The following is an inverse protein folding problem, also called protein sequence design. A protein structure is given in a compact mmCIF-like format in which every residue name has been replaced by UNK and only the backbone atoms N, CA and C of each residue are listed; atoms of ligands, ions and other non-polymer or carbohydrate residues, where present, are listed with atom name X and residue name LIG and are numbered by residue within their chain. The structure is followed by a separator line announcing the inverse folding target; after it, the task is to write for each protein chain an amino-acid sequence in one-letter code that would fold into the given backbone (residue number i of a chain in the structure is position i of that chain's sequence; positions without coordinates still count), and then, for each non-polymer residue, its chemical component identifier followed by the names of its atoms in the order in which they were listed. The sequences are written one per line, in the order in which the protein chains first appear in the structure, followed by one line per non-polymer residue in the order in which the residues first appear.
data_IF_472669299330
#
_entry.id   IF_472669299330
#
_cell.length_a   1.000
_cell.length_b   1.000
_cell.length_c   1.000
_cell.angle_alpha   90.00
_cell.angle_beta   90.00
_cell.angle_gamma   90.00
#
_symmetry.space_group_name_H-M   'P 1'
#
loop_
_entity.id
_entity.type
_entity.pdbx_description
1 polymer ?
#
# COMPACT_ATOMS: atom_id res chain seq x y z
N UNK A 1 67.26 14.80 -8.21
CA UNK A 1 67.43 14.85 -6.83
C UNK A 1 66.29 15.75 -5.66
N UNK A 2 66.58 15.87 -4.54
CA UNK A 2 65.35 16.56 -3.65
C UNK A 2 64.96 18.18 -4.16
N UNK A 3 64.09 18.15 -3.59
CA UNK A 3 63.54 19.75 -3.69
C UNK A 3 62.09 19.65 -2.84
N UNK A 4 62.35 19.42 -1.40
CA UNK A 4 61.06 20.07 -0.78
C UNK A 4 60.67 21.28 -0.58
N UNK A 5 59.11 21.55 -0.67
CA UNK A 5 58.61 22.89 0.15
C UNK A 5 57.85 22.10 1.23
N UNK A 6 57.64 22.93 2.54
CA UNK A 6 56.82 23.16 3.23
C UNK A 6 55.09 23.18 3.28
N UNK A 7 54.80 22.60 3.79
CA UNK A 7 53.11 23.28 4.62
C UNK A 7 53.13 22.50 5.58
N UNK A 8 53.25 23.33 7.08
CA UNK A 8 53.28 22.78 8.11
C UNK A 8 51.60 23.00 8.80
N UNK A 9 51.46 21.37 9.49
CA UNK A 9 49.70 21.41 10.25
C UNK A 9 50.03 22.28 11.71
N UNK A 10 49.42 23.01 11.72
CA UNK A 10 48.97 24.10 12.86
C UNK A 10 47.48 23.65 13.51
N UNK A 11 47.58 22.66 14.64
CA UNK A 11 46.47 22.25 15.83
C UNK A 11 45.97 23.61 16.13
N UNK A 12 44.43 23.61 15.91
CA UNK A 12 43.60 24.43 16.94
C UNK A 12 42.27 23.92 16.89
N UNK A 13 41.57 24.08 17.28
CA UNK A 13 40.38 23.39 18.36
C UNK A 13 39.02 23.43 17.92
N UNK A 14 38.19 22.46 18.29
CA UNK A 14 36.54 22.40 18.07
C UNK A 14 35.82 23.31 19.31
N UNK A 15 34.88 24.09 19.07
CA UNK A 15 34.18 24.68 19.34
C UNK A 15 32.80 24.15 19.27
N UNK A 16 31.67 24.03 20.62
CA UNK A 16 30.94 23.08 20.94
C UNK A 16 29.29 23.12 19.78
N UNK A 17 29.00 22.15 19.38
CA UNK A 17 27.46 22.42 18.83
C UNK A 17 26.94 21.33 19.65
N UNK A 18 25.11 21.80 20.27
CA UNK A 18 24.42 21.26 20.91
C UNK A 18 24.20 19.72 20.49
N UNK A 19 24.64 19.03 21.82
CA UNK A 19 24.02 17.34 22.34
C UNK A 19 23.19 17.51 23.06
N UNK A 20 21.68 17.47 23.17
CA UNK A 20 20.51 16.75 23.95
C UNK A 20 20.91 15.49 24.42
N UNK A 21 21.24 15.31 25.22
CA UNK A 21 21.30 13.87 25.91
C UNK A 21 20.50 14.41 27.56
N UNK A 22 19.76 13.10 27.39
CA UNK A 22 19.17 13.23 29.13
C UNK A 22 19.62 12.20 29.60
N UNK A 23 20.37 12.62 31.08
CA UNK A 23 20.66 11.88 31.69
C UNK A 23 20.09 12.19 33.22
N UNK A 24 19.21 11.02 33.65
CA UNK A 24 18.52 10.70 35.15
C UNK A 24 19.25 11.08 36.12
N UNK A 25 19.93 11.85 36.79
CA UNK A 25 20.00 12.12 38.23
C UNK A 25 19.35 11.86 39.42
N UNK A 26 20.00 10.74 40.24
CA UNK A 26 19.78 10.50 41.14
C UNK A 26 19.96 11.86 42.29
N UNK A 27 19.39 12.12 43.41
CA UNK A 27 18.71 12.95 44.31
C UNK A 27 17.29 13.24 44.95
N UNK A 28 17.05 12.12 45.98
CA UNK A 28 17.45 12.92 47.36
C UNK A 28 16.74 14.03 47.75
N UNK A 29 15.67 14.05 48.34
CA UNK A 29 15.10 14.80 48.97
C UNK A 29 13.54 14.50 50.09
N UNK A 30 13.76 14.70 51.33
CA UNK A 30 12.70 13.89 52.18
C UNK A 30 11.32 15.02 51.98
N UNK A 31 9.91 14.66 51.86
CA UNK A 31 9.04 15.06 52.62
C UNK A 31 7.80 14.43 52.91
N UNK A 32 7.10 14.15 54.44
CA UNK A 32 6.19 13.96 54.63
C UNK A 32 5.43 14.12 54.33
N UNK A 33 3.81 13.63 54.11
CA UNK A 33 2.55 14.13 55.31
C UNK A 33 1.74 13.40 55.55
N UNK A 34 1.89 13.66 57.12
CA UNK A 34 1.33 12.89 58.17
C UNK A 34 -0.71 12.90 57.57
N UNK A 35 -1.20 11.66 57.55
CA UNK A 35 -2.69 11.66 57.29
C UNK A 35 -3.39 11.48 58.59
N UNK A 36 -4.09 12.45 59.25
CA UNK A 36 -4.98 12.85 59.94
C UNK A 36 -6.32 11.97 60.07
N UNK A 37 -6.89 11.53 61.23
CA UNK A 37 -7.84 10.58 61.06
C UNK A 37 -9.57 11.17 61.05
N UNK A 38 -9.87 10.07 60.78
CA UNK A 38 -12.07 9.80 60.54
C UNK A 38 -11.73 8.98 59.33
N UNK A 39 -13.20 8.06 59.87
CA UNK A 39 -14.25 8.01 60.85
C UNK A 39 -14.74 6.54 61.23
N UNK A 40 -14.85 6.16 62.03
CA UNK A 40 -15.79 4.66 62.48
C UNK A 40 -17.16 4.77 62.05
N UNK A 41 -17.36 4.57 60.80
CA UNK A 41 -19.35 4.24 61.06
C UNK A 41 -19.48 2.93 61.60
N UNK A 42 -19.63 2.70 63.03
CA UNK A 42 -20.51 2.01 63.82
C UNK A 42 -21.62 1.74 62.97
N UNK A 43 -22.28 0.47 62.81
CA UNK A 43 -23.40 -0.14 62.13
C UNK A 43 -24.29 -0.99 63.52
N UNK A 44 -25.34 -0.98 63.90
CA UNK A 44 -26.08 -1.31 64.86
C UNK A 44 -26.60 -2.39 65.29
N UNK A 45 -26.45 -3.49 66.02
CA UNK A 45 -27.11 -4.45 65.52
C UNK A 45 -28.10 -4.20 66.13
N UNK A 46 -29.63 -4.80 65.58
CA UNK A 46 -30.76 -4.40 66.33
C UNK A 46 -31.41 -6.21 66.52
N UNK A 47 -31.42 -6.26 67.58
CA UNK A 47 -31.73 -7.23 68.61
C UNK A 47 -33.30 -7.28 68.73
N UNK A 48 -34.04 -7.44 68.49
CA UNK A 48 -35.69 -8.03 68.41
C UNK A 48 -35.89 -9.63 69.53
N UNK A 49 -36.18 -8.93 70.53
CA UNK A 49 -36.78 -9.94 71.31
C UNK A 49 -37.97 -9.65 71.11
N UNK A 50 -38.69 -10.97 70.86
CA UNK A 50 -40.52 -10.94 71.38
C UNK A 50 -40.57 -12.51 71.66
N UNK A 51 -41.41 -12.91 72.85
CA UNK A 51 -41.77 -14.44 73.30
C UNK A 51 -43.20 -14.61 72.81
N UNK A 52 -43.78 -15.85 72.89
CA UNK A 52 -44.67 -16.51 73.06
C UNK A 52 -44.83 -18.06 73.05
N UNK A 53 -45.63 -18.16 74.37
CA UNK A 53 -45.92 -20.02 74.39
C UNK A 53 -46.73 -20.16 73.19
N UNK A 54 -47.19 -21.37 72.62
CA UNK A 54 -48.48 -21.65 72.69
C UNK A 54 -48.86 -22.90 71.46
N UNK A 55 -49.10 -24.06 71.87
CA UNK A 55 -49.36 -25.10 70.81
C UNK A 55 -50.23 -24.88 69.28
N UNK A 56 -50.05 -25.65 69.30
CA UNK A 56 -50.75 -26.87 68.14
C UNK A 56 -51.58 -26.61 66.42
N UNK A 57 -51.49 -27.78 65.68
CA UNK A 57 -52.55 -28.05 64.64
C UNK A 57 -52.12 -27.89 63.31
N UNK A 58 -52.37 -28.94 62.17
CA UNK A 58 -52.05 -28.29 60.66
C UNK A 58 -52.88 -27.85 60.03
N UNK A 59 -52.79 -28.18 58.48
CA UNK A 59 -52.40 -27.67 57.35
C UNK A 59 -53.24 -27.22 56.83
N UNK A 60 -52.91 -26.56 55.58
CA UNK A 60 -52.12 -27.39 54.44
C UNK A 60 -51.76 -26.12 53.18
N UNK A 61 -51.09 -26.76 52.24
CA UNK A 61 -50.99 -26.19 50.80
C UNK A 61 -49.46 -25.34 50.26
N UNK A 62 -48.90 -25.67 49.68
CA UNK A 62 -48.32 -25.16 48.43
C UNK A 62 -47.46 -23.78 48.25
N UNK A 63 -46.59 -24.46 47.28
CA UNK A 63 -45.62 -23.40 46.39
C UNK A 63 -44.07 -22.85 47.27
N UNK A 64 -43.67 -23.62 46.43
CA UNK A 64 -42.15 -23.26 46.30
C UNK A 64 -41.60 -21.93 46.35
N UNK A 65 -40.55 -21.95 46.84
CA UNK A 65 -39.59 -21.07 46.49
C UNK A 65 -38.03 -21.42 47.46
N UNK A 66 -37.74 -22.98 47.32
CA UNK A 66 -36.77 -22.76 48.08
C UNK A 66 -35.32 -23.06 46.79
N UNK A 67 -35.12 -21.47 47.52
CA UNK A 67 -33.20 -21.52 46.97
C UNK A 67 -32.92 -22.21 46.20
N UNK A 68 -32.65 -22.01 45.31
CA UNK A 68 -31.72 -22.58 43.64
C UNK A 68 -30.53 -21.77 44.04
N UNK A 69 -30.05 -20.52 44.61
CA UNK A 69 -29.10 -20.23 45.08
C UNK A 69 -28.09 -20.97 46.50
N UNK A 70 -29.13 -21.54 47.19
CA UNK A 70 -28.53 -22.33 47.89
C UNK A 70 -27.89 -23.79 47.98
N UNK A 71 -28.29 -24.40 46.66
CA UNK A 71 -28.15 -25.52 46.02
C UNK A 71 -26.50 -25.56 45.75
N UNK A 72 -26.55 -24.23 45.27
CA UNK A 72 -25.17 -23.60 44.13
C UNK A 72 -23.88 -23.46 44.91
N UNK A 73 -24.35 -23.21 46.13
CA UNK A 73 -23.80 -22.36 47.53
C UNK A 73 -23.15 -23.70 48.59
N UNK A 74 -24.25 -24.42 48.08
CA UNK A 74 -23.61 -25.54 49.23
C UNK A 74 -22.75 -26.83 49.17
N UNK A 75 -22.70 -26.82 47.22
CA UNK A 75 -22.12 -27.82 46.91
C UNK A 75 -20.71 -27.36 46.90
N UNK A 76 -20.19 -26.21 46.83
CA UNK A 76 -19.06 -26.10 47.12
C UNK A 76 -18.11 -26.45 48.57
N UNK A 77 -19.41 -26.19 49.60
CA UNK A 77 -18.99 -26.15 51.32
C UNK A 77 -18.82 -28.03 51.29
N UNK A 78 -19.99 -28.98 50.99
CA UNK A 78 -19.60 -29.94 51.71
C UNK A 78 -18.49 -30.64 50.51
N UNK A 79 -17.86 -30.45 48.86
CA UNK A 79 -17.01 -30.57 48.94
C UNK A 79 -15.76 -30.37 49.68
N UNK A 80 -15.67 -29.19 49.72
CA UNK A 80 -14.35 -28.51 50.41
C UNK A 80 -14.25 -29.18 51.92
N UNK A 81 -14.93 -29.45 52.60
CA UNK A 81 -14.98 -30.83 53.93
C UNK A 81 -14.43 -31.59 53.21
N UNK A 82 -15.36 -32.17 52.43
CA UNK A 82 -14.54 -33.33 52.35
C UNK A 82 -13.27 -34.05 51.51
N UNK A 83 -12.85 -33.06 51.16
CA UNK A 83 -11.44 -33.00 50.50
C UNK A 83 -10.27 -32.35 51.07
N UNK A 84 -10.68 -31.47 52.23
CA UNK A 84 -10.07 -30.38 53.06
C UNK A 84 -10.17 -32.17 54.33
N UNK A 85 -10.88 -32.61 55.02
CA UNK A 85 -10.65 -33.49 56.00
C UNK A 85 -9.09 -34.44 55.89
N UNK A 86 -8.76 -35.08 54.76
CA UNK A 86 -7.63 -35.90 54.67
C UNK A 86 -6.32 -35.00 54.62
N UNK A 87 -6.52 -33.62 54.40
CA UNK A 87 -5.36 -32.75 54.32
C UNK A 87 -5.24 -32.27 55.68
N UNK A 88 -6.00 -32.01 56.74
CA UNK A 88 -6.13 -32.11 57.82
C UNK A 88 -5.03 -32.38 58.60
N UNK A 89 -5.06 -33.70 58.59
CA UNK A 89 -4.50 -35.09 59.09
C UNK A 89 -3.17 -34.86 58.93
N UNK A 90 -3.08 -34.21 58.29
CA UNK A 90 -1.16 -34.24 57.60
C UNK A 90 -0.71 -32.65 58.39
N UNK A 91 -1.39 -32.21 59.65
CA UNK A 91 -0.65 -31.61 60.49
C UNK A 91 -1.12 -29.68 60.04
N UNK A 92 -1.90 -29.90 58.46
CA UNK A 92 -1.78 -28.52 58.08
C UNK A 92 -3.01 -27.43 58.49
N UNK A 93 -2.66 -26.72 59.61
CA UNK A 93 -3.96 -25.67 59.95
C UNK A 93 -4.91 -25.00 58.70
N UNK A 94 -5.92 -24.58 59.07
CA UNK A 94 -6.94 -24.16 58.08
C UNK A 94 -6.40 -22.78 57.50
N UNK A 95 -5.52 -22.20 57.88
CA UNK A 95 -4.58 -20.78 57.59
C UNK A 95 -3.98 -21.36 56.70
N UNK A 96 -2.64 -22.27 56.60
CA UNK A 96 -1.76 -22.62 55.90
C UNK A 96 -2.40 -23.35 54.37
N UNK A 97 -3.20 -23.58 54.69
CA UNK A 97 -3.86 -24.40 53.60
C UNK A 97 -4.79 -22.91 52.51
N UNK A 98 -5.12 -22.00 53.33
CA UNK A 98 -5.15 -20.56 52.56
C UNK A 98 -4.01 -19.92 51.67
N UNK A 99 -3.14 -20.15 52.55
CA UNK A 99 -1.59 -19.38 52.19
C UNK A 99 -1.07 -20.42 51.36
N UNK A 100 -1.23 -21.34 51.11
CA UNK A 100 -1.07 -22.71 49.58
C UNK A 100 -1.53 -22.16 48.95
N UNK A 101 -2.94 -22.00 49.00
CA UNK A 101 -3.90 -21.94 48.05
C UNK A 101 -3.77 -20.77 46.69
N UNK A 102 -3.48 -19.45 47.44
CA UNK A 102 -2.34 -18.04 47.11
C UNK A 102 -1.83 -18.33 46.04
N UNK A 103 -0.46 -19.08 46.70
CA UNK A 103 0.53 -19.52 46.08
C UNK A 103 0.45 -20.11 45.04
N UNK A 104 -0.15 -21.40 45.19
CA UNK A 104 -0.72 -22.41 44.07
C UNK A 104 -1.02 -21.34 42.70
N UNK A 105 -2.19 -20.82 43.23
CA UNK A 105 -2.92 -19.94 42.38
C UNK A 105 -2.24 -18.51 41.75
N UNK A 106 -1.46 -18.20 42.20
CA UNK A 106 -0.19 -17.63 41.55
C UNK A 106 0.61 -18.04 40.56
N UNK A 107 1.09 -19.19 41.02
CA UNK A 107 2.04 -20.10 40.03
C UNK A 107 1.43 -20.65 39.29
N UNK A 108 0.01 -21.27 39.06
CA UNK A 108 -1.08 -21.49 38.13
C UNK A 108 -1.47 -20.44 37.13
N UNK A 109 -1.49 -18.92 37.66
CA UNK A 109 -1.41 -17.90 36.69
C UNK A 109 -0.38 -18.09 35.97
N UNK A 110 0.81 -17.47 36.42
CA UNK A 110 2.11 -17.12 35.90
C UNK A 110 2.36 -18.76 34.89
N UNK A 111 2.10 -19.92 34.97
CA UNK A 111 2.42 -20.88 33.85
C UNK A 111 1.49 -20.62 32.92
N UNK A 112 -0.03 -19.97 32.72
CA UNK A 112 -1.15 -19.85 32.14
C UNK A 112 -0.96 -18.89 31.09
N UNK A 113 -0.03 -17.54 32.10
CA UNK A 113 0.11 -16.84 31.30
C UNK A 113 1.11 -16.80 30.13
N UNK A 114 2.25 -17.50 30.84
CA UNK A 114 3.49 -18.13 29.73
C UNK A 114 3.03 -18.80 28.90
N UNK A 115 2.21 -20.21 28.95
CA UNK A 115 1.67 -20.49 28.09
C UNK A 115 0.97 -19.78 26.99
N UNK A 116 0.43 -19.00 27.12
CA UNK A 116 -0.45 -17.91 26.51
C UNK A 116 0.19 -17.11 25.19
N UNK A 117 1.86 -16.71 26.29
CA UNK A 117 2.18 -15.79 25.76
C UNK A 117 3.42 -16.50 24.64
N UNK A 118 3.38 -17.93 24.70
CA UNK A 118 4.35 -18.78 24.00
C UNK A 118 3.07 -19.02 22.67
N UNK A 119 2.43 -19.60 23.06
CA UNK A 119 0.83 -19.59 22.00
C UNK A 119 1.14 -18.44 20.97
N UNK A 120 0.78 -17.17 21.40
CA UNK A 120 0.41 -15.75 20.84
C UNK A 120 2.49 -16.07 19.88
N UNK A 121 3.27 -16.08 20.52
CA UNK A 121 4.70 -15.93 19.87
C UNK A 121 4.65 -16.86 18.70
N UNK A 122 3.92 -17.95 19.44
CA UNK A 122 4.13 -19.03 17.97
C UNK A 122 3.52 -18.83 17.03
N UNK A 123 2.32 -17.76 17.12
CA UNK A 123 1.37 -17.55 16.06
C UNK A 123 2.00 -16.06 14.95
N UNK A 124 2.75 -15.34 15.74
CA UNK A 124 3.49 -14.22 15.19
C UNK A 124 4.68 -14.94 14.23
N UNK A 125 5.11 -15.89 14.32
CA UNK A 125 6.33 -16.69 13.83
C UNK A 125 6.12 -16.93 13.17
N UNK A 126 4.85 -17.88 12.90
CA UNK A 126 4.37 -18.67 11.67
C UNK A 126 4.03 -17.57 10.61
N UNK A 127 3.38 -16.43 10.59
CA UNK A 127 2.87 -16.00 9.71
C UNK A 127 4.51 -15.29 9.30
N UNK A 128 5.30 -14.79 10.10
CA UNK A 128 6.27 -14.67 9.27
C UNK A 128 7.25 -15.41 8.60
N UNK A 129 7.19 -17.01 8.59
CA UNK A 129 7.61 -17.84 8.15
C UNK A 129 7.37 -18.32 6.85
N UNK A 130 5.94 -17.62 6.37
CA UNK A 130 5.30 -17.79 4.70
C UNK A 130 5.92 -16.62 3.93
N UNK A 131 6.69 -16.17 3.91
CA UNK A 131 7.16 -14.64 3.11
C UNK A 131 8.34 -15.27 2.78
N UNK A 132 8.43 -14.50 1.01
CA UNK A 132 10.16 -15.31 0.74
C UNK A 132 9.92 -13.88 -0.47
N UNK A 133 10.99 -14.18 -0.75
CA UNK A 133 11.88 -13.02 -1.51
C UNK A 133 11.82 -13.16 -2.69
N UNK A 134 11.44 -12.50 -3.50
CA UNK A 134 11.60 -12.02 -5.28
C UNK A 134 12.81 -10.70 -5.72
N UNK A 135 13.41 -11.32 -6.18
CA UNK A 135 14.67 -9.84 -7.04
C UNK A 135 14.17 -10.02 -8.20
N UNK A 136 13.73 -8.53 -8.60
CA UNK A 136 13.13 -8.16 -10.31
C UNK A 136 13.91 -7.37 -10.07
N UNK A 137 14.63 -7.43 -11.72
CA UNK A 137 15.63 -6.67 -12.25
C UNK A 137 15.20 -5.50 -13.35
N UNK A 138 15.11 -4.35 -13.53
CA UNK A 138 14.63 -3.77 -14.26
C UNK A 138 16.36 -3.28 -14.49
N UNK A 139 15.46 -2.54 -16.30
CA UNK A 139 16.84 -1.21 -17.17
C UNK A 139 16.63 -0.13 -16.51
N UNK A 140 15.41 0.37 -16.23
CA UNK A 140 15.36 2.05 -15.24
C UNK A 140 14.38 1.99 -14.45
N UNK A 141 14.57 2.76 -13.32
CA UNK A 141 13.68 3.02 -11.89
C UNK A 141 12.84 4.10 -12.52
N UNK A 142 11.38 3.56 -12.54
CA UNK A 142 10.45 4.61 -13.11
C UNK A 142 9.79 4.78 -11.26
N UNK A 143 10.68 5.64 -10.64
CA UNK A 143 10.60 5.82 -9.13
C UNK A 143 10.70 4.97 -8.07
N UNK A 144 11.06 3.85 -8.22
CA UNK A 144 11.17 2.43 -7.49
C UNK A 144 11.55 2.85 -5.77
N UNK A 145 11.10 3.10 -4.82
CA UNK A 145 11.23 3.04 -3.86
C UNK A 145 11.17 1.56 -3.11
N UNK A 146 11.74 1.80 -1.14
CA UNK A 146 11.50 1.26 -0.44
C UNK A 146 9.63 1.19 0.07
N UNK A 147 9.13 0.29 0.11
CA UNK A 147 7.41 0.09 0.41
C UNK A 147 6.71 0.42 -1.14
N UNK A 148 7.19 0.17 -2.43
CA UNK A 148 6.85 0.38 -3.83
C UNK A 148 5.68 -0.97 -3.26
N UNK A 149 4.04 -0.72 -3.69
CA UNK A 149 3.24 -1.85 -3.71
C UNK A 149 3.41 -2.63 -4.67
N UNK A 150 3.62 -4.17 -4.79
CA UNK A 150 3.58 -5.16 -5.79
C UNK A 150 2.32 -6.09 -6.02
N UNK A 151 1.66 -5.75 -7.18
CA UNK A 151 0.83 -6.31 -7.34
C UNK A 151 0.55 -7.56 -8.37
N UNK A 152 -0.46 -8.72 -8.34
CA UNK A 152 -0.57 -9.49 -8.85
C UNK A 152 -2.27 -9.48 -9.53
N UNK A 153 -2.14 -9.09 -10.84
CA UNK A 153 -3.42 -8.64 -11.55
C UNK A 153 -4.84 -7.47 -11.15
N UNK A 154 -3.78 -6.36 -10.38
CA UNK A 154 -4.53 -5.30 -9.76
C UNK A 154 -4.57 -5.53 -8.06
N UNK A 155 -4.61 -6.69 -7.27
CA UNK A 155 -4.30 -7.22 -5.74
C UNK A 155 -3.14 -6.73 -5.50
N UNK A 156 -3.28 -6.37 -4.39
CA UNK A 156 -1.96 -6.09 -3.79
C UNK A 156 -1.14 -7.51 -3.00
N UNK A 157 0.06 -8.13 -3.51
CA UNK A 157 0.34 -9.08 -2.50
C UNK A 157 2.22 -9.25 -1.77
N UNK A 158 2.51 -7.86 -2.12
CA UNK A 158 3.63 -7.67 -1.47
C UNK A 158 4.31 -6.16 -1.52
N UNK A 159 5.40 -6.74 -0.93
CA UNK A 159 6.00 -4.69 -1.09
C UNK A 159 7.90 -5.10 -1.31
N UNK A 160 8.09 -3.71 -2.08
CA UNK A 160 9.74 -3.67 -2.16
C UNK A 160 10.46 -3.24 -0.99
N UNK A 161 10.88 -4.47 -0.15
CA UNK A 161 12.24 -4.51 0.95
C UNK A 161 13.10 -3.44 0.71
N UNK A 162 13.78 -3.66 -0.50
CA UNK A 162 15.14 -2.95 -0.33
C UNK A 162 15.17 -2.80 -1.94
N UNK A 163 16.03 -1.95 -2.69
CA UNK A 163 16.45 -1.36 -3.99
C UNK A 163 18.09 -1.17 -3.87
N UNK A 164 18.40 -1.82 -4.74
CA UNK A 164 20.14 -2.09 -5.01
C UNK A 164 20.15 -1.57 -6.87
N UNK A 165 21.27 -0.31 -6.62
CA UNK A 165 20.95 0.26 -7.80
C UNK A 165 22.37 -0.32 -8.54
N UNK A 166 22.40 -0.34 -9.62
CA UNK A 166 23.88 -0.84 -10.12
C UNK A 166 23.59 -0.01 -11.71
N UNK A 167 25.11 0.07 -12.36
CA UNK A 167 25.02 0.94 -13.36
C UNK A 167 24.34 -0.02 -14.65
N UNK A 168 24.26 -0.91 -14.55
CA UNK A 168 23.42 -1.67 -15.83
C UNK A 168 22.00 -1.68 -15.39
N UNK A 169 21.57 -1.92 -14.49
CA UNK A 169 20.02 -2.59 -13.81
C UNK A 169 20.05 -1.91 -12.38
N UNK A 170 18.94 -2.23 -12.07
CA UNK A 170 18.53 -1.91 -10.79
C UNK A 170 17.55 -3.20 -10.36
N UNK A 171 18.20 -3.39 -9.05
CA UNK A 171 17.80 -4.64 -8.35
C UNK A 171 16.44 -4.57 -7.34
N UNK A 172 15.09 -4.54 -7.48
CA UNK A 172 14.24 -4.62 -6.31
C UNK A 172 13.87 -5.32 -5.95
N UNK A 173 14.39 -6.04 -4.15
CA UNK A 173 14.03 -7.21 -3.60
C UNK A 173 12.91 -6.65 -3.12
N UNK A 174 11.62 -7.36 -3.43
CA UNK A 174 10.26 -7.78 -2.87
C UNK A 174 10.32 -8.61 -1.97
N UNK A 175 9.68 -8.35 -0.81
CA UNK A 175 8.94 -9.38 -0.46
C UNK A 175 7.78 -9.47 -0.79
N UNK A 176 7.08 -10.90 -0.71
CA UNK A 176 5.79 -11.26 -0.84
C UNK A 176 5.17 -12.17 0.82
N UNK A 177 3.44 -11.47 0.72
CA UNK A 177 2.76 -11.60 1.92
C UNK A 177 2.79 -13.57 2.41
N UNK A 178 2.70 -14.29 1.40
CA UNK A 178 1.92 -15.59 1.53
C UNK A 178 3.03 -16.36 0.71
N UNK A 179 3.23 -17.95 0.87
CA UNK A 179 3.85 -18.65 0.27
C UNK A 179 2.88 -19.47 -1.20
N UNK A 180 1.28 -19.42 -0.76
CA UNK A 180 0.83 -19.39 -1.40
C UNK A 180 0.49 -18.96 -2.29
N UNK A 181 0.94 -17.50 -2.46
CA UNK A 181 0.60 -16.59 -3.52
C UNK A 181 1.78 -16.51 -4.24
N UNK A 182 2.10 -17.76 -5.24
CA UNK A 182 3.31 -17.59 -6.31
C UNK A 182 3.52 -16.98 -7.35
N UNK A 183 4.65 -16.22 -8.27
CA UNK A 183 4.93 -15.34 -9.15
C UNK A 183 5.23 -16.43 -10.42
N UNK A 184 4.34 -16.61 -11.43
CA UNK A 184 4.89 -17.44 -12.26
C UNK A 184 6.09 -16.89 -13.13
N UNK A 185 6.95 -17.67 -13.47
CA UNK A 185 8.19 -17.49 -14.76
C UNK A 185 7.79 -16.65 -15.92
N UNK A 186 6.31 -17.13 -16.48
CA UNK A 186 5.87 -16.24 -17.72
C UNK A 186 4.81 -14.91 -17.53
N UNK A 187 4.98 -14.61 -16.37
CA UNK A 187 4.56 -13.19 -16.30
C UNK A 187 5.79 -12.13 -16.68
N UNK A 188 4.37 -11.14 -16.94
CA UNK A 188 5.15 -10.01 -17.44
C UNK A 188 5.06 -8.99 -16.14
N UNK A 189 5.92 -8.61 -15.83
CA UNK A 189 6.61 -7.62 -14.83
C UNK A 189 6.37 -6.34 -15.16
N UNK A 190 5.89 -5.20 -15.21
CA UNK A 190 5.84 -4.35 -15.27
C UNK A 190 6.08 -3.17 -14.30
N UNK A 191 6.91 -1.65 -14.17
CA UNK A 191 7.03 -1.03 -13.03
C UNK A 191 5.76 0.22 -14.27
N UNK A 192 5.03 0.33 -13.29
CA UNK A 192 4.03 1.78 -13.55
C UNK A 192 4.11 2.37 -12.46
N UNK A 193 4.20 3.55 -13.33
CA UNK A 193 3.57 5.10 -12.22
C UNK A 193 2.47 5.72 -13.02
N UNK A 194 1.18 5.67 -11.91
CA UNK A 194 -0.13 6.40 -12.20
C UNK A 194 -0.45 6.54 -11.35
N UNK A 195 -1.77 7.07 -11.35
CA UNK A 195 -2.41 7.92 -10.51
C UNK A 195 -1.99 9.39 -10.32
N UNK A 196 -3.03 10.40 -9.74
CA UNK A 196 -2.91 11.34 -9.77
C UNK A 196 -1.54 12.03 -8.97
N UNK A 197 -1.35 11.29 -8.06
CA UNK A 197 0.23 11.90 -6.93
C UNK A 197 0.79 11.21 -7.81
N UNK A 198 1.13 10.25 -8.85
CA UNK A 198 2.84 9.40 -9.82
C UNK A 198 3.12 8.71 -8.64
N UNK A 199 2.40 7.75 -8.10
CA UNK A 199 2.57 6.48 -7.52
C UNK A 199 3.56 5.32 -7.96
N UNK A 200 4.02 4.92 -7.70
CA UNK A 200 5.07 4.15 -8.40
C UNK A 200 4.48 2.41 -8.35
N UNK A 201 3.90 1.21 -8.90
CA UNK A 201 3.66 0.25 -8.23
C UNK A 201 4.36 -0.42 -9.32
N UNK A 202 4.39 -1.59 -9.01
CA UNK A 202 4.82 -2.81 -9.86
C UNK A 202 3.99 -3.84 -10.30
N UNK A 203 3.35 -3.80 -11.30
CA UNK A 203 2.18 -4.82 -11.86
C UNK A 203 2.87 -6.09 -12.21
N UNK A 204 2.28 -7.10 -11.80
CA UNK A 204 2.48 -9.04 -12.12
C UNK A 204 1.41 -9.06 -12.81
N UNK A 205 1.52 -9.38 -14.31
CA UNK A 205 0.44 -9.87 -15.06
C UNK A 205 1.26 -11.65 -15.99
N UNK A 206 0.58 -12.71 -14.89
CA UNK A 206 0.64 -14.13 -15.51
C UNK A 206 0.16 -14.04 -17.26
N UNK A 207 0.81 -14.82 -17.65
CA UNK A 207 0.59 -15.01 -18.87
C UNK A 207 -0.04 -16.26 -18.83
N UNK A 208 -0.76 -16.47 -20.22
CA UNK A 208 -1.26 -17.56 -20.39
C UNK A 208 -0.62 -18.98 -21.14
N UNK A 209 -0.51 -19.92 -21.15
CA UNK A 209 -1.09 -20.65 -19.96
C UNK A 209 -0.62 -20.30 -18.46
N UNK A 210 -1.32 -20.25 -17.80
CA UNK A 210 -0.93 -20.12 -16.18
C UNK A 210 -0.64 -21.49 -15.33
N UNK A 211 0.84 -21.53 -14.96
CA UNK A 211 1.37 -23.03 -14.24
C UNK A 211 0.65 -23.18 -13.43
N UNK A 212 0.28 -24.73 -12.62
CA UNK A 212 -0.11 -25.40 -11.67
C UNK A 212 1.48 -26.00 -11.04
N UNK A 213 1.98 -25.24 -9.84
CA UNK A 213 3.58 -25.87 -9.23
C UNK A 213 2.99 -26.56 -8.53
N UNK A 214 3.45 -27.64 -8.21
CA UNK A 214 3.29 -29.08 -7.60
C UNK A 214 4.22 -28.69 -6.62
N UNK A 215 5.25 -27.90 -6.06
CA UNK A 215 6.10 -27.42 -4.89
C UNK A 215 5.85 -26.04 -4.74
N UNK A 216 6.22 -25.41 -3.26
CA UNK A 216 5.93 -23.73 -3.04
C UNK A 216 7.57 -23.46 -3.18
N UNK A 217 7.29 -21.69 -3.21
CA UNK A 217 7.92 -20.49 -3.53
C UNK A 217 9.33 -21.14 -2.61
N UNK A 218 9.25 -22.03 -1.53
CA UNK A 218 10.15 -21.74 -0.40
C UNK A 218 10.94 -23.41 -0.45
N UNK A 219 10.39 -24.28 -1.06
CA UNK A 219 10.99 -25.12 -1.36
C UNK A 219 11.97 -25.34 -1.97
N UNK A 220 13.05 -26.82 -1.47
CA UNK A 220 14.32 -26.76 -2.00
C UNK A 220 14.14 -27.36 -3.77
N UNK A 221 12.97 -28.29 -4.45
CA UNK A 221 12.63 -28.77 -5.26
C UNK A 221 12.25 -27.68 -6.29
N UNK A 222 12.00 -26.38 -5.80
CA UNK A 222 11.25 -25.05 -6.60
C UNK A 222 11.81 -24.63 -7.88
N UNK A 223 13.74 -24.44 -7.46
CA UNK A 223 14.14 -24.50 -8.43
C UNK A 223 14.29 -25.40 -9.73
N UNK A 224 14.25 -26.61 -9.37
CA UNK A 224 14.06 -27.94 -10.40
C UNK A 224 12.68 -27.98 -11.73
N UNK A 225 12.01 -27.06 -10.80
CA UNK A 225 10.63 -26.99 -11.69
C UNK A 225 10.06 -25.79 -12.44
N UNK A 226 11.11 -24.83 -11.70
CA UNK A 226 11.66 -23.28 -13.01
C UNK A 226 10.34 -22.67 -13.67
N UNK A 227 9.00 -23.46 -12.62
CA UNK A 227 7.40 -22.86 -13.20
C UNK A 227 7.21 -21.43 -12.73
N UNK A 228 7.89 -21.57 -11.29
CA UNK A 228 7.51 -20.41 -10.89
C UNK A 228 9.23 -19.68 -9.93
N UNK A 229 9.07 -18.21 -9.98
CA UNK A 229 9.63 -17.87 -8.97
C UNK A 229 9.87 -17.48 -7.63
N UNK A 230 10.88 -18.78 -7.42
CA UNK A 230 11.68 -19.21 -6.16
C UNK A 230 12.08 -18.27 -5.35
N UNK A 231 12.56 -18.40 -3.98
CA UNK A 231 12.67 -17.76 -2.71
C UNK A 231 14.46 -17.01 -3.03
N UNK A 232 14.46 -15.26 -3.45
CA UNK A 232 15.70 -14.82 -3.86
C UNK A 232 16.20 -15.38 -5.49
N UNK A 233 15.15 -15.26 -6.16
CA UNK A 233 15.68 -15.97 -7.19
C UNK A 233 15.07 -14.35 -8.11
N UNK A 234 15.86 -14.63 -9.62
CA UNK A 234 15.67 -13.14 -10.34
C UNK A 234 15.00 -13.22 -11.52
N UNK A 235 14.47 -12.54 -11.20
CA UNK A 235 13.40 -12.03 -12.86
C UNK A 235 13.58 -10.82 -13.67
N UNK A 236 13.57 -10.72 -14.25
CA UNK A 236 13.49 -9.69 -15.59
C UNK A 236 11.82 -9.09 -15.57
N UNK A 237 11.81 -7.98 -15.79
CA UNK A 237 10.95 -7.26 -15.04
C UNK A 237 11.35 -6.00 -16.67
N UNK A 238 10.09 -5.13 -16.87
CA UNK A 238 10.26 -3.93 -17.91
C UNK A 238 9.60 -2.70 -17.35
N UNK A 239 9.97 -2.13 -17.95
CA UNK A 239 9.35 -0.17 -17.68
C UNK A 239 8.02 -0.47 -18.48
N UNK A 240 6.69 -0.56 -17.68
CA UNK A 240 5.59 0.31 -18.52
C UNK A 240 5.21 1.44 -18.52
N UNK A 241 3.97 2.28 -18.22
CA UNK A 241 4.14 3.76 -18.61
C UNK A 241 4.64 4.15 -17.22
N UNK A 242 4.83 5.40 -17.79
CA UNK A 242 6.06 6.54 -16.85
C UNK A 242 5.40 7.48 -17.18
N UNK A 243 4.93 8.41 -16.45
CA UNK A 243 5.06 10.34 -17.02
C UNK A 243 6.12 10.83 -17.27
N UNK A 244 7.41 10.22 -16.48
CA UNK A 244 8.83 10.83 -16.93
C UNK A 244 8.72 10.52 -18.58
N UNK A 245 8.24 9.22 -18.92
CA UNK A 245 8.95 8.80 -20.78
C UNK A 245 8.05 10.22 -21.64
N UNK A 246 6.91 10.19 -20.94
CA UNK A 246 5.76 10.91 -21.47
C UNK A 246 5.85 12.08 -22.12
N UNK A 247 6.57 12.76 -20.39
CA UNK A 247 7.09 14.52 -20.52
C UNK A 247 8.70 14.35 -21.43
N UNK A 248 9.09 13.51 -21.47
CA UNK A 248 10.47 13.61 -22.76
C UNK A 248 10.29 12.88 -23.98
N UNK A 249 9.25 12.63 -23.99
CA UNK A 249 8.62 11.99 -25.48
C UNK A 249 8.09 13.71 -26.36
N UNK A 250 7.04 14.40 -25.22
CA UNK A 250 6.53 15.69 -25.65
C UNK A 250 7.98 16.92 -25.55
N UNK A 251 8.54 16.78 -24.35
CA UNK A 251 9.74 17.59 -25.21
C UNK A 251 10.40 17.40 -26.02
N UNK A 252 11.02 16.36 -26.33
CA UNK A 252 11.65 15.87 -27.68
C UNK A 252 11.12 16.87 -28.83
N UNK A 253 9.45 16.15 -29.05
CA UNK A 253 8.72 16.82 -30.18
C UNK A 253 8.40 18.27 -30.03
N UNK A 254 8.13 18.97 -29.10
CA UNK A 254 8.49 20.76 -28.69
C UNK A 254 9.74 21.03 -29.55
N UNK A 255 10.98 20.20 -28.60
CA UNK A 255 12.03 21.13 -29.70
C UNK A 255 12.51 20.56 -31.52
N UNK A 256 11.95 19.45 -31.40
CA UNK A 256 11.72 19.03 -33.06
C UNK A 256 11.27 19.92 -33.62
N UNK A 257 9.85 20.48 -33.33
CA UNK A 257 8.85 21.33 -34.04
C UNK A 257 9.49 22.68 -34.23
N UNK A 258 9.80 23.15 -32.58
CA UNK A 258 10.76 24.63 -32.37
C UNK A 258 11.84 24.03 -33.78
N UNK A 259 12.85 23.26 -33.94
CA UNK A 259 13.78 23.77 -34.56
C UNK A 259 13.37 23.51 -36.09
N UNK A 260 12.70 22.43 -36.39
CA UNK A 260 11.83 22.47 -37.56
C UNK A 260 10.98 23.66 -38.50
N UNK A 261 9.96 24.17 -37.29
CA UNK A 261 9.35 24.74 -37.40
C UNK A 261 9.51 26.04 -37.81
N UNK A 262 10.55 26.38 -37.05
CA UNK A 262 11.50 27.61 -37.27
C UNK A 262 11.87 28.17 -38.47
N UNK A 263 12.75 27.47 -38.79
CA UNK A 263 14.23 27.88 -39.50
C UNK A 263 13.41 27.34 -41.13
N UNK A 264 12.88 25.80 -41.39
CA UNK A 264 11.75 25.23 -42.86
C UNK A 264 10.76 26.56 -42.96
N UNK A 265 10.13 27.28 -42.07
CA UNK A 265 8.71 28.28 -41.94
C UNK A 265 9.81 29.61 -43.12
N UNK A 266 10.99 29.80 -42.55
CA UNK A 266 11.74 31.01 -42.60
C UNK A 266 12.09 30.58 -44.21
N UNK A 267 12.80 29.46 -44.32
CA UNK A 267 13.07 29.30 -45.72
C UNK A 267 12.10 29.23 -46.80
N UNK A 268 10.61 28.66 -46.36
CA UNK A 268 10.02 28.73 -47.14
C UNK A 268 9.31 30.24 -47.62
N UNK A 269 8.90 30.62 -46.67
CA UNK A 269 8.21 32.15 -46.65
C UNK A 269 9.66 32.91 -47.63
N UNK A 270 10.68 32.78 -47.57
CA UNK A 270 11.93 33.52 -48.47
C UNK A 270 11.44 32.94 -50.12
N UNK A 271 11.69 31.77 -50.06
CA UNK A 271 11.50 31.11 -51.42
C UNK A 271 10.09 31.30 -52.08
N UNK A 272 8.92 31.21 -51.20
CA UNK A 272 7.45 31.60 -51.76
C UNK A 272 7.31 33.11 -51.78
N UNK A 273 8.58 34.56 -51.42
CA UNK A 273 8.47 35.63 -51.39
C UNK A 273 9.48 35.98 -53.10
N UNK A 274 10.26 34.60 -52.65
CA UNK A 274 11.10 35.07 -54.21
C UNK A 274 10.43 34.62 -55.79
N UNK A 275 10.01 33.23 -55.39
CA UNK A 275 8.95 33.13 -56.63
C UNK A 275 7.81 34.17 -56.79
N UNK A 276 7.13 34.95 -55.76
CA UNK A 276 6.13 36.08 -56.34
C UNK A 276 6.73 37.13 -56.39
N UNK A 277 8.00 37.69 -56.45
CA UNK A 277 9.04 38.93 -56.63
C UNK A 277 9.22 38.33 -58.49
N UNK A 278 9.68 37.61 -59.05
CA UNK A 278 9.50 36.51 -60.19
C UNK A 278 8.19 36.82 -60.87
N UNK A 279 7.40 36.12 -60.19
CA UNK A 279 6.48 36.23 -60.74
C UNK A 279 5.34 37.66 -61.28
N UNK A 280 5.50 38.48 -60.44
CA UNK A 280 5.02 39.54 -60.52
C UNK A 280 4.46 40.23 -61.80
N UNK A 281 5.57 40.73 -63.01
CA UNK A 281 5.40 40.53 -64.43
C UNK A 281 4.11 40.01 -64.70
N UNK A 282 3.88 38.63 -64.57
CA UNK A 282 2.82 38.11 -65.36
C UNK A 282 1.69 38.40 -64.41
N UNK A 283 1.47 38.61 -63.03
CA UNK A 283 0.89 38.87 -62.49
C UNK A 283 -0.28 40.17 -63.01
N UNK A 284 0.79 40.96 -63.49
CA UNK A 284 0.50 42.25 -63.93
C UNK A 284 -0.21 41.59 -65.64
N UNK A 285 0.34 41.14 -66.15
CA UNK A 285 -0.31 41.04 -67.50
C UNK A 285 -1.38 40.13 -67.74
N UNK A 286 -1.90 39.26 -66.43
CA UNK A 286 -2.93 38.71 -65.78
C UNK A 286 -4.23 39.37 -65.42
N UNK A 287 -4.03 40.64 -64.59
CA UNK A 287 -4.53 41.53 -64.59
C UNK A 287 -5.27 42.12 -65.66
N UNK A 288 -4.30 42.64 -66.72
CA UNK A 288 -4.72 43.16 -67.54
C UNK A 288 -5.43 42.51 -68.25
N UNK A 289 -5.51 41.47 -68.69
CA UNK A 289 -5.90 40.15 -69.37
C UNK A 289 -7.74 40.65 -68.82
N UNK A 290 -7.28 40.41 -67.40
CA UNK A 290 -8.47 39.85 -66.70
C UNK A 290 -9.65 41.37 -66.66
N UNK A 291 -8.71 42.58 -66.69
CA UNK A 291 -9.59 43.95 -66.91
C UNK A 291 -10.14 43.83 -68.61
N UNK A 292 -9.86 43.15 -69.61
CA UNK A 292 -10.38 43.03 -70.67
C UNK A 292 -11.44 42.00 -70.80
N UNK A 293 -11.22 41.34 -70.19
CA UNK A 293 -11.99 39.85 -70.20
C UNK A 293 -13.17 39.93 -69.31
N UNK A 294 -13.27 40.98 -68.34
CA UNK A 294 -14.22 41.32 -67.11
C UNK A 294 -15.45 41.48 -68.12
N UNK A 295 -15.62 42.76 -69.00
CA UNK A 295 -16.74 42.79 -69.72
C UNK A 295 -17.19 41.52 -70.18
N UNK A 296 -16.72 41.24 -71.44
CA UNK A 296 -16.77 39.70 -71.65
C UNK A 296 -17.49 38.70 -70.71
N UNK A 297 -17.28 38.54 -69.90
CA UNK A 297 -17.76 37.66 -68.49
C UNK A 297 -19.06 38.07 -68.08
N UNK A 298 -19.10 39.58 -68.05
CA UNK A 298 -20.58 40.10 -68.00
C UNK A 298 -21.40 39.91 -69.13
N UNK A 299 -21.49 39.85 -70.34
CA UNK A 299 -22.14 39.70 -71.14
C UNK A 299 -22.54 38.28 -71.26
N UNK A 300 -21.83 37.64 -71.13
CA UNK A 300 -21.84 36.00 -70.70
C UNK A 300 -22.85 35.32 -70.06
N UNK A 301 -22.62 36.43 -68.84
CA UNK A 301 -23.65 36.22 -67.86
C UNK A 301 -24.92 36.70 -68.12
N UNK A 302 -24.55 37.72 -68.91
CA UNK A 302 -26.11 38.35 -68.83
C UNK A 302 -27.08 37.79 -69.87
N UNK A 303 -26.31 37.11 -70.85
CA UNK A 303 -26.95 36.72 -72.30
C UNK A 303 -27.56 35.06 -71.81
N UNK A 304 -27.97 34.78 -70.85
CA UNK A 304 -28.77 33.56 -70.38
C UNK A 304 -27.96 31.85 -70.65
N UNK A 305 -26.86 31.99 -71.50
CA UNK A 305 -26.54 30.86 -71.61
C UNK A 305 -26.06 29.96 -70.68
N UNK A 306 -25.11 30.67 -69.27
CA UNK A 306 -25.11 30.08 -68.26
C UNK A 306 -26.27 29.09 -67.33
N UNK A 307 -27.48 29.64 -67.60
CA UNK A 307 -28.62 28.94 -66.87
C UNK A 307 -28.99 27.76 -68.34
N UNK A 308 -28.87 28.11 -69.10
CA UNK A 308 -29.12 26.95 -70.59
C UNK A 308 -28.04 25.33 -70.02
N UNK A 309 -26.93 26.04 -69.51
CA UNK A 309 -25.77 25.07 -69.27
C UNK A 309 -26.24 24.52 -68.24
N UNK A 310 -26.34 24.91 -67.27
CA UNK A 310 -26.96 24.73 -65.85
C UNK A 310 -28.33 23.63 -65.83
N UNK A 311 -29.07 23.97 -66.52
CA UNK A 311 -30.37 23.18 -67.20
C UNK A 311 -30.83 22.32 -67.87
N UNK A 312 -29.20 22.33 -68.70
CA UNK A 312 -29.13 20.75 -69.33
C UNK A 312 -27.96 19.67 -68.69
N UNK A 313 -27.32 20.85 -67.90
CA UNK A 313 -26.79 19.72 -66.80
C UNK A 313 -27.31 18.92 -65.54
N UNK A 314 -28.74 19.77 -64.91
CA UNK A 314 -29.68 19.53 -64.39
C UNK A 314 -30.52 18.18 -64.82
N UNK A 315 -30.25 18.67 -66.06
CA UNK A 315 -31.41 17.03 -66.80
C UNK A 315 -30.65 16.30 -67.38
N UNK A 316 -28.97 16.23 -67.60
CA UNK A 316 -28.66 14.77 -67.59
C UNK A 316 -28.09 14.43 -66.04
N UNK A 317 -27.96 14.89 -65.51
CA UNK A 317 -27.77 14.52 -63.46
C UNK A 317 -29.53 13.53 -63.28
N UNK A 318 -30.25 14.40 -63.80
CA UNK A 318 -31.79 13.41 -63.20
C UNK A 318 -31.88 12.41 -64.56
N UNK A 319 -31.43 12.19 -65.56
CA UNK A 319 -31.15 11.20 -66.73
C UNK A 319 -30.44 10.03 -66.19
N UNK A 320 -29.67 10.26 -65.31
CA UNK A 320 -28.65 9.55 -65.13
C UNK A 320 -28.73 8.25 -63.84
N UNK A 321 -29.63 9.66 -62.97
CA UNK A 321 -29.87 8.77 -61.75
C UNK A 321 -31.05 7.93 -62.12
N UNK A 322 -32.09 8.22 -63.31
CA UNK A 322 -33.17 7.19 -63.65
C UNK A 322 -32.27 6.23 -64.38
N UNK A 323 -31.32 6.15 -64.64
CA UNK A 323 -30.42 4.40 -65.57
C UNK A 323 -30.21 3.53 -64.13
N UNK A 324 -30.34 4.28 -63.10
CA UNK A 324 -29.44 3.11 -61.77
C UNK A 324 -30.53 2.43 -61.18
#
# INVERSE_FOLDING_TARGET
MLGKSLVQVSNCPPIPSLSSLINVSHGSSNFLPCLLARQQKKLIGVRALSADTGRSQQPPSSSEKMNALAVILEVPRYIWRQTLKPLSDFGFGRRSIWEGGVGLFLVSGAVLVALSLAWLRGFLLRSKFRKYLAVLEFSQASGICTGTQVRIRGVTVGEVIRVNPSLKSIEAVVEVEDDKIFIPNNSLIEVNQSGLLMETMIDITPRDPIPTPSVGPLDAECVKEGLIVCDRQKIKGHQGVSLDALVGIFTRIGREVEEIGVAKSYSLAEHAASVIEEAKPLLTKIKAMTEDVHPLLSEIRDSGLLKEVEDLTRNLALASEDLR
#
